data_IF_150701481542
#
_entry.id   IF_150701481542
#
_cell.length_a   1.000
_cell.length_b   1.000
_cell.length_c   1.000
_cell.angle_alpha   90.00
_cell.angle_beta   90.00
_cell.angle_gamma   90.00
#
_symmetry.space_group_name_H-M   'P 1'
#
loop_
_entity.id
_entity.type
_entity.pdbx_description
1 polymer ?
#
# COMPACT_ATOMS: atom_id res chain seq x y z
N UNK A 1 1.24 -5.65 -35.98
CA UNK A 1 1.96 -6.78 -34.37
C UNK A 1 1.70 -8.04 -34.75
N UNK A 2 3.29 -9.01 -34.65
CA UNK A 2 2.55 -10.12 -34.87
C UNK A 2 2.44 -10.92 -33.38
N UNK A 3 1.56 -12.20 -33.22
CA UNK A 3 1.21 -12.86 -32.42
C UNK A 3 2.55 -12.98 -30.84
N UNK A 4 3.32 -12.96 -31.47
CA UNK A 4 4.46 -13.30 -30.78
C UNK A 4 4.82 -12.02 -30.01
N UNK A 5 4.60 -10.52 -30.78
CA UNK A 5 5.16 -9.33 -30.13
C UNK A 5 4.28 -8.78 -29.19
N UNK A 6 2.85 -9.18 -29.09
CA UNK A 6 1.81 -8.83 -28.43
C UNK A 6 1.70 -9.52 -26.98
N UNK A 7 2.39 -11.04 -27.13
CA UNK A 7 2.42 -11.75 -25.71
C UNK A 7 4.12 -10.98 -24.89
N UNK A 8 4.95 -10.46 -26.01
CA UNK A 8 6.37 -9.66 -25.34
C UNK A 8 5.63 -8.41 -24.47
N UNK A 9 5.28 -7.94 -25.24
CA UNK A 9 4.44 -6.58 -24.67
C UNK A 9 3.63 -6.41 -23.39
N UNK A 10 2.37 -7.69 -23.53
CA UNK A 10 2.11 -8.15 -22.27
C UNK A 10 2.84 -8.85 -20.81
N UNK A 11 4.17 -9.28 -21.25
CA UNK A 11 4.69 -9.86 -20.33
C UNK A 11 6.26 -8.91 -19.82
N UNK A 12 6.25 -7.74 -20.56
CA UNK A 12 7.25 -6.85 -20.53
C UNK A 12 6.86 -6.89 -18.61
N UNK A 13 8.33 -6.59 -17.76
CA UNK A 13 8.63 -6.23 -16.61
C UNK A 13 7.79 -5.01 -16.03
N UNK A 14 7.38 -4.33 -15.23
CA UNK A 14 6.67 -3.43 -14.71
C UNK A 14 6.85 -3.47 -13.04
N UNK A 15 6.66 -2.27 -12.39
CA UNK A 15 6.99 -1.71 -11.22
C UNK A 15 5.93 -2.23 -10.20
N UNK A 16 4.89 -2.00 -10.95
CA UNK A 16 3.06 -2.08 -10.34
C UNK A 16 1.71 -1.98 -11.22
N UNK A 17 1.19 -3.00 -10.54
CA UNK A 17 -0.16 -3.12 -11.02
C UNK A 17 -1.15 -2.71 -12.21
N UNK A 18 -1.07 -1.46 -11.61
CA UNK A 18 -1.89 -0.61 -12.67
C UNK A 18 -1.12 0.88 -11.83
N UNK A 19 -0.27 1.97 -13.21
CA UNK A 19 0.06 3.37 -12.50
C UNK A 19 -0.45 4.06 -12.13
N UNK A 20 -0.55 4.72 -10.84
CA UNK A 20 -1.17 5.53 -9.77
C UNK A 20 -1.63 6.85 -10.97
N UNK A 21 -2.93 6.89 -10.69
CA UNK A 21 -3.31 8.19 -11.04
C UNK A 21 -3.26 9.63 -10.28
N UNK A 22 -3.44 11.00 -10.81
CA UNK A 22 -2.68 11.71 -9.42
C UNK A 22 -3.74 11.94 -8.49
N UNK A 23 -5.26 11.44 -8.39
CA UNK A 23 -5.99 11.48 -7.58
C UNK A 23 -5.49 10.75 -6.13
N UNK A 24 -4.71 9.96 -6.45
CA UNK A 24 -3.94 9.24 -5.04
C UNK A 24 -3.10 10.26 -4.10
N UNK A 25 -2.40 11.40 -4.98
CA UNK A 25 -1.38 12.07 -4.35
C UNK A 25 -1.70 13.51 -3.99
N UNK A 26 -2.96 13.62 -4.90
CA UNK A 26 -3.91 14.76 -4.30
C UNK A 26 -4.56 14.26 -2.98
N UNK A 27 -5.21 13.08 -2.54
CA UNK A 27 -5.65 12.84 -1.68
C UNK A 27 -4.49 12.26 0.02
N UNK A 28 -3.18 11.57 -0.34
CA UNK A 28 -1.97 11.65 -0.18
C UNK A 28 -1.93 13.34 0.87
N UNK A 29 -2.10 14.04 -0.02
CA UNK A 29 -1.51 15.83 0.33
C UNK A 29 -3.04 16.31 1.43
N UNK A 30 -4.15 16.05 0.97
CA UNK A 30 -5.26 16.34 1.59
C UNK A 30 -4.87 15.74 3.63
N UNK A 31 -4.57 14.39 3.36
CA UNK A 31 -4.51 13.79 4.70
C UNK A 31 -3.30 14.31 5.72
N UNK A 32 -2.16 15.27 4.52
CA UNK A 32 -1.07 15.87 4.98
C UNK A 32 -1.57 16.99 5.85
N UNK A 33 -2.38 16.99 4.98
CA UNK A 33 -2.99 19.20 5.68
C UNK A 33 -4.08 19.06 6.60
N UNK A 34 -4.53 17.85 6.94
CA UNK A 34 -5.39 17.50 7.90
C UNK A 34 -4.74 17.12 9.04
N UNK A 35 -3.59 16.36 8.56
CA UNK A 35 -2.95 15.73 10.55
C UNK A 35 -2.40 17.20 10.78
N UNK A 36 -1.63 18.43 9.69
CA UNK A 36 -0.97 19.03 10.33
C UNK A 36 -2.26 20.30 10.86
N UNK A 37 -3.01 20.30 10.65
CA UNK A 37 -4.25 21.16 11.18
C UNK A 37 -4.96 20.51 12.72
N UNK A 38 -4.71 19.02 12.67
CA UNK A 38 -5.32 18.42 14.14
C UNK A 38 -4.24 18.84 14.88
N UNK A 39 -2.50 18.64 14.99
CA UNK A 39 -1.48 18.95 15.59
C UNK A 39 -1.54 20.61 15.95
N UNK A 40 -2.35 21.37 15.10
CA UNK A 40 -2.43 23.10 15.40
C UNK A 40 -3.77 23.44 15.89
N UNK A 41 -4.38 22.34 16.28
CA UNK A 41 -5.88 22.31 17.12
C UNK A 41 -7.08 22.56 15.84
N UNK A 42 -6.83 23.38 14.53
CA UNK A 42 -7.60 23.14 13.79
C UNK A 42 -8.78 22.24 13.59
N UNK A 43 -9.32 22.04 14.01
CA UNK A 43 -10.41 20.71 13.95
C UNK A 43 -11.38 20.73 12.94
N UNK A 44 -11.85 21.87 12.36
CA UNK A 44 -12.80 22.20 11.59
C UNK A 44 -12.18 22.03 9.68
N UNK A 45 -10.65 22.69 9.76
CA UNK A 45 -10.15 22.48 8.45
C UNK A 45 -9.68 20.82 8.50
N UNK A 46 -8.95 20.49 9.70
CA UNK A 46 -8.76 18.89 9.58
C UNK A 46 -10.25 18.29 8.73
N UNK A 47 -11.14 18.34 9.60
CA UNK A 47 -12.56 17.70 9.56
C UNK A 47 -12.41 17.75 7.90
N UNK A 48 -12.58 19.46 7.54
CA UNK A 48 -12.57 20.03 5.37
C UNK A 48 -11.90 18.51 4.64
N UNK A 49 -10.43 18.66 5.20
CA UNK A 49 -9.91 18.15 4.55
C UNK A 49 -9.91 16.68 4.77
N UNK A 50 -9.96 15.89 5.44
CA UNK A 50 -10.81 14.68 5.97
C UNK A 50 -11.75 14.11 4.70
N UNK A 51 -12.57 15.05 4.76
CA UNK A 51 -13.95 14.86 3.74
C UNK A 51 -13.11 14.98 2.33
N UNK A 52 -12.61 15.56 1.90
CA UNK A 52 -11.88 15.70 0.45
C UNK A 52 -11.09 14.75 -0.26
N UNK A 53 -10.35 14.39 0.92
CA UNK A 53 -9.49 13.47 0.95
C UNK A 53 -9.92 11.99 0.57
N UNK A 54 -11.23 11.83 1.08
CA UNK A 54 -12.28 10.99 0.23
C UNK A 54 -12.87 11.09 -0.97
N UNK A 55 -12.12 10.49 -1.71
CA UNK A 55 -12.53 10.88 -3.45
C UNK A 55 -12.81 9.28 -3.57
N UNK A 56 -14.06 9.36 -4.39
CA UNK A 56 -14.39 8.10 -5.20
C UNK A 56 -13.98 7.57 -6.66
N UNK A 57 -13.03 8.59 -7.30
CA UNK A 57 -11.96 7.86 -8.11
C UNK A 57 -10.98 7.35 -7.45
N UNK A 58 -10.62 7.72 -6.22
CA UNK A 58 -9.27 6.51 -5.37
C UNK A 58 -9.85 5.40 -5.20
N UNK A 59 -11.29 5.33 -5.02
CA UNK A 59 -11.73 4.24 -4.74
C UNK A 59 -12.26 3.25 -5.84
N UNK A 60 -12.46 3.64 -6.99
CA UNK A 60 -12.84 3.05 -8.16
C UNK A 60 -11.68 2.76 -8.64
N UNK A 61 -9.94 3.61 -8.56
CA UNK A 61 -9.14 2.55 -8.96
C UNK A 61 -8.64 1.55 -7.85
N UNK A 62 -8.83 1.59 -6.59
CA UNK A 62 -8.29 0.36 -5.48
C UNK A 62 -9.42 -0.35 -6.35
N UNK A 63 -10.24 -0.45 -6.60
CA UNK A 63 -11.78 -1.71 -6.64
C UNK A 63 -11.31 -2.78 -7.92
N UNK A 64 -10.12 -1.48 -9.13
CA UNK A 64 -9.85 -2.42 -9.98
C UNK A 64 -8.84 -3.53 -9.59
N UNK A 65 -7.95 -3.12 -8.91
CA UNK A 65 -6.99 -4.02 -9.01
C UNK A 65 -7.44 -5.25 -7.37
N UNK A 66 -8.34 -4.42 -6.55
CA UNK A 66 -8.66 -5.56 -5.07
C UNK A 66 -10.14 -6.09 -5.57
N UNK A 67 -10.43 -5.48 -6.63
CA UNK A 67 -11.71 -6.61 -6.99
C UNK A 67 -11.94 -7.87 -7.98
N UNK A 68 -12.69 -7.58 -8.74
CA UNK A 68 -12.84 -9.04 -9.82
C UNK A 68 -11.65 -8.85 -10.25
N UNK A 69 -11.39 -10.14 -10.92
CA UNK A 69 -9.83 -10.57 -11.50
C UNK A 69 -9.91 -10.29 -12.90
N UNK A 70 -8.89 -9.42 -13.42
CA UNK A 70 -8.48 -8.74 -14.59
C UNK A 70 -7.54 -9.32 -15.28
N UNK A 71 -6.96 -10.00 -16.12
CA UNK A 71 -6.04 -10.58 -17.12
C UNK A 71 -4.78 -9.59 -17.15
N UNK A 72 -5.25 -8.53 -17.62
CA UNK A 72 -4.21 -7.46 -17.70
C UNK A 72 -3.80 -6.70 -16.29
N UNK A 73 -4.71 -6.61 -15.12
CA UNK A 73 -4.13 -5.62 -14.30
C UNK A 73 -3.27 -7.35 -13.68
N UNK A 74 -3.92 -8.66 -13.44
CA UNK A 74 -3.66 -9.48 -12.48
C UNK A 74 -2.75 -10.86 -13.21
N UNK A 75 -1.63 -10.24 -13.88
CA UNK A 75 -1.25 -11.31 -15.01
C UNK A 75 -0.64 -12.36 -14.10
N UNK A 76 -0.59 -13.59 -14.58
CA UNK A 76 -0.20 -14.46 -13.82
C UNK A 76 0.01 -15.84 -14.80
N UNK A 77 1.35 -15.85 -14.98
CA UNK A 77 1.94 -17.25 -15.28
C UNK A 77 2.86 -18.34 -14.48
N UNK A 78 2.37 -19.60 -14.66
CA UNK A 78 3.04 -20.56 -14.58
C UNK A 78 4.69 -20.50 -14.10
N UNK A 79 5.22 -20.50 -12.85
CA UNK A 79 6.75 -21.09 -12.98
C UNK A 79 6.79 -21.67 -12.12
N UNK A 80 8.43 -22.56 -12.34
CA UNK A 80 8.81 -23.16 -11.33
C UNK A 80 9.30 -22.27 -10.18
N UNK A 81 8.45 -23.20 -8.89
CA UNK A 81 8.85 -22.50 -7.84
C UNK A 81 9.71 -22.71 -6.93
N UNK A 82 10.64 -22.27 -5.88
CA UNK A 82 11.19 -22.76 -5.48
C UNK A 82 11.03 -24.00 -4.04
N UNK A 83 11.91 -24.65 -4.30
CA UNK A 83 11.24 -26.34 -3.68
C UNK A 83 12.06 -26.36 -2.46
N UNK A 84 13.18 -25.46 -1.89
CA UNK A 84 13.72 -25.92 -0.54
C UNK A 84 13.34 -24.81 0.52
N UNK A 85 12.28 -24.14 0.66
CA UNK A 85 11.84 -23.05 1.62
C UNK A 85 11.23 -23.84 3.24
N UNK A 86 11.85 -23.65 3.61
CA UNK A 86 11.98 -24.02 5.00
C UNK A 86 10.54 -22.81 6.07
N UNK A 87 9.20 -23.05 5.86
CA UNK A 87 8.46 -22.54 6.37
C UNK A 87 9.07 -22.24 7.99
N UNK A 88 8.70 -20.58 7.96
CA UNK A 88 9.19 -20.41 9.16
C UNK A 88 7.84 -20.06 9.72
N UNK A 89 7.66 -20.36 11.28
CA UNK A 89 6.62 -20.32 11.91
C UNK A 89 5.30 -19.08 11.77
N UNK A 90 6.13 -17.97 12.35
CA UNK A 90 5.58 -16.89 12.16
C UNK A 90 5.58 -16.01 11.11
N UNK A 91 4.04 -15.82 10.33
CA UNK A 91 3.79 -15.30 9.13
C UNK A 91 4.24 -13.75 9.62
N UNK A 92 3.33 -13.05 10.61
CA UNK A 92 3.38 -11.68 11.08
C UNK A 92 4.88 -11.29 11.36
N UNK A 93 5.66 -10.20 10.73
CA UNK A 93 6.74 -9.06 11.04
C UNK A 93 6.07 -8.71 12.90
N UNK A 94 7.41 -8.80 13.40
CA UNK A 94 6.86 -8.07 14.85
C UNK A 94 7.23 -7.03 14.74
N UNK A 95 6.22 -5.50 14.86
CA UNK A 95 6.18 -4.59 15.35
C UNK A 95 7.18 -3.71 15.34
N UNK A 96 8.90 -4.10 16.04
CA UNK A 96 10.07 -3.60 15.26
C UNK A 96 10.49 -3.63 13.82
N UNK A 97 9.94 -4.84 13.37
CA UNK A 97 10.74 -4.80 12.27
C UNK A 97 9.69 -4.12 10.92
N UNK A 98 8.62 -4.55 11.00
CA UNK A 98 7.42 -3.62 10.55
C UNK A 98 7.92 -2.07 10.08
N UNK A 99 8.09 -1.69 11.11
CA UNK A 99 8.30 0.17 11.65
C UNK A 99 9.92 0.35 10.99
N UNK A 100 11.04 -0.74 10.91
CA UNK A 100 12.53 -0.52 10.52
C UNK A 100 11.74 -0.22 8.79
N UNK A 101 11.31 -1.54 8.28
CA UNK A 101 10.65 -1.76 6.87
C UNK A 101 9.95 -0.01 6.53
N UNK A 102 9.25 0.25 6.88
CA UNK A 102 8.40 1.44 6.50
C UNK A 102 9.15 2.70 6.52
N UNK A 103 10.11 2.65 7.30
CA UNK A 103 11.11 4.19 7.78
C UNK A 103 11.90 3.46 6.56
N UNK A 104 12.75 2.47 6.45
CA UNK A 104 13.77 2.31 5.41
C UNK A 104 13.27 2.18 4.42
N UNK A 105 11.82 2.58 3.40
CA UNK A 105 11.55 2.53 2.37
C UNK A 105 10.59 3.93 2.52
N UNK A 106 10.87 5.00 3.28
CA UNK A 106 10.63 6.48 3.43
C UNK A 106 8.87 6.31 3.23
N UNK A 107 8.10 5.51 3.83
CA UNK A 107 6.81 4.94 3.99
C UNK A 107 6.42 5.58 2.60
N UNK A 108 6.96 5.13 1.49
CA UNK A 108 6.12 4.55 0.48
C UNK A 108 6.35 3.35 -0.27
N UNK A 109 5.09 2.71 -1.43
CA UNK A 109 4.95 1.59 -1.45
C UNK A 109 6.46 1.86 -2.31
N UNK A 110 6.96 0.32 -2.32
CA UNK A 110 7.85 -0.16 -3.04
C UNK A 110 8.20 -0.65 -4.77
N UNK A 111 6.46 -0.71 -4.52
CA UNK A 111 5.78 -1.28 -6.59
C UNK A 111 5.68 -0.05 -7.01
N UNK A 112 4.86 0.34 -6.50
CA UNK A 112 4.14 1.90 -7.19
C UNK A 112 4.34 3.62 -7.06
N UNK A 113 5.11 3.22 -6.13
CA UNK A 113 5.79 4.72 -5.51
C UNK A 113 4.85 5.72 -4.83
N UNK A 114 3.44 5.51 -4.44
CA UNK A 114 2.88 6.12 -3.67
C UNK A 114 3.41 6.07 -2.33
N UNK A 115 2.92 7.51 -1.90
CA UNK A 115 2.55 7.36 -0.20
C UNK A 115 2.05 6.56 0.73
N UNK A 116 2.05 5.74 1.69
CA UNK A 116 1.50 5.30 1.88
C UNK A 116 1.27 6.12 3.50
N UNK A 117 0.27 5.50 4.22
CA UNK A 117 -0.60 6.17 5.35
C UNK A 117 -0.62 4.23 6.37
N UNK A 118 -0.14 4.78 7.33
CA UNK A 118 -0.04 3.98 8.69
C UNK A 118 -1.17 3.39 9.07
N UNK A 119 -1.49 2.30 9.15
CA UNK A 119 -2.69 1.70 10.10
C UNK A 119 -3.13 1.74 10.78
N UNK A 120 -2.42 2.32 11.53
CA UNK A 120 -2.85 3.05 13.22
C UNK A 120 -2.87 4.02 13.43
N UNK A 121 -2.80 5.42 12.29
CA UNK A 121 -2.94 6.67 11.86
C UNK A 121 -4.49 6.49 11.83
N UNK A 122 -5.29 5.25 10.78
CA UNK A 122 -6.45 5.39 10.35
C UNK A 122 -7.41 5.24 12.27
N UNK A 123 -7.19 4.72 12.95
CA UNK A 123 -8.18 4.46 14.00
C UNK A 123 -7.71 5.51 14.77
N UNK A 124 -6.38 6.04 14.77
CA UNK A 124 -6.73 7.66 15.62
C UNK A 124 -7.75 8.48 15.25
N UNK A 125 -8.02 8.67 14.05
CA UNK A 125 -8.74 9.77 12.75
C UNK A 125 -10.11 9.52 12.71
N UNK A 126 -10.65 7.61 12.89
CA UNK A 126 -11.77 7.06 12.50
C UNK A 126 -12.35 7.58 14.60
N UNK A 127 -11.13 7.33 15.72
CA UNK A 127 -12.06 7.64 16.76
C UNK A 127 -12.19 9.01 16.90
N UNK A 128 -11.28 10.09 16.40
CA UNK A 128 -11.31 11.35 16.48
C UNK A 128 -12.68 12.16 15.71
N UNK A 129 -12.36 11.80 14.68
CA UNK A 129 -13.38 11.97 13.22
C UNK A 129 -14.58 10.85 12.55
N UNK A 130 -15.23 10.14 13.92
CA UNK A 130 -15.83 9.03 13.59
C UNK A 130 -17.23 9.55 11.88
N UNK A 131 -17.78 10.59 12.24
CA UNK A 131 -18.42 11.37 11.01
C UNK A 131 -18.16 11.55 9.36
N UNK A 132 -16.58 11.57 9.67
CA UNK A 132 -15.86 11.84 8.12
C UNK A 132 -15.56 10.76 7.85
N UNK A 133 -14.59 9.40 9.09
CA UNK A 133 -13.44 8.46 8.80
C UNK A 133 -14.09 7.19 8.81
N UNK A 134 -15.02 6.60 8.07
CA UNK A 134 -15.48 5.63 8.35
C UNK A 134 -14.90 4.06 7.74
N UNK A 135 -14.72 3.23 8.74
CA UNK A 135 -14.74 1.85 8.44
C UNK A 135 -15.26 0.80 9.19
N UNK A 136 -16.72 1.20 8.27
CA UNK A 136 -17.55 -0.34 8.79
C UNK A 136 -18.09 0.00 7.76
N UNK A 137 -18.81 -1.60 6.98
CA UNK A 137 -19.41 -2.45 6.18
C UNK A 137 -18.55 -2.45 5.11
N UNK A 138 -18.98 -1.96 3.49
CA UNK A 138 -18.44 -2.76 2.87
C UNK A 138 -17.33 -2.07 2.37
N UNK A 139 -16.54 -3.13 1.77
CA UNK A 139 -15.51 -1.77 1.06
C UNK A 139 -15.61 -0.61 0.21
N UNK A 140 -16.76 -0.93 -0.50
CA UNK A 140 -17.40 0.77 -0.79
C UNK A 140 -17.38 2.32 0.23
N UNK A 141 -17.79 1.68 1.68
CA UNK A 141 -18.10 2.24 2.39
C UNK A 141 -16.65 2.82 3.23
N UNK A 142 -15.72 2.42 3.20
CA UNK A 142 -14.22 2.60 3.34
C UNK A 142 -13.71 3.81 3.22
N UNK A 143 -12.95 5.09 4.02
CA UNK A 143 -12.62 5.82 3.42
C UNK A 143 -11.49 5.84 2.43
N UNK A 144 -11.36 5.78 1.60
CA UNK A 144 -11.25 6.08 0.35
C UNK A 144 -8.96 5.58 0.34
N UNK A 145 -8.99 6.62 1.22
CA UNK A 145 -7.02 6.55 1.06
C UNK A 145 -6.83 5.69 1.79
N UNK A 146 -6.97 5.15 2.79
CA UNK A 146 -6.95 3.86 3.71
C UNK A 146 -7.45 2.82 3.11
N UNK A 147 -8.36 2.57 2.52
CA UNK A 147 -8.69 1.72 1.95
C UNK A 147 -7.82 1.32 0.54
N UNK A 148 -6.79 2.16 -0.08
CA UNK A 148 -5.89 2.23 -1.03
C UNK A 148 -4.65 2.27 -0.76
N UNK A 149 -4.21 3.03 0.32
CA UNK A 149 -3.01 3.26 0.28
C UNK A 149 -2.53 3.28 2.54
N UNK A 150 -3.15 2.20 2.55
CA UNK A 150 -2.87 1.54 4.00
C UNK A 150 -1.71 1.10 3.94
N UNK A 151 -0.96 1.41 4.74
CA UNK A 151 0.99 0.67 4.18
C UNK A 151 0.59 -0.81 4.87
N UNK A 152 1.59 -1.73 3.78
CA UNK A 152 1.43 -3.09 4.75
C UNK A 152 2.89 -3.49 4.50
N UNK A 153 3.77 -4.14 5.26
CA UNK A 153 4.52 -4.61 5.04
C UNK A 153 4.43 -6.37 4.05
N UNK A 154 4.55 -6.30 2.69
CA UNK A 154 5.19 -7.40 2.00
C UNK A 154 5.92 -8.16 1.98
N UNK A 155 5.74 -9.80 1.71
CA UNK A 155 7.00 -10.38 1.50
C UNK A 155 7.14 -10.66 0.45
N UNK A 156 8.89 -10.13 -0.30
CA UNK A 156 9.16 -10.27 -1.83
C UNK A 156 9.01 -11.46 -2.41
N UNK A 157 9.40 -12.43 -1.39
CA UNK A 157 8.98 -14.24 -1.17
C UNK A 157 8.06 -14.77 -0.46
N UNK A 158 6.97 -14.92 -0.85
CA UNK A 158 5.66 -14.89 -0.20
C UNK A 158 5.35 -15.90 0.85
N UNK A 159 5.01 -15.89 2.42
CA UNK A 159 5.31 -16.59 3.32
C UNK A 159 4.88 -18.23 2.89
N UNK A 160 3.96 -18.40 2.70
CA UNK A 160 3.13 -19.85 1.64
C UNK A 160 4.17 -20.53 0.84
N UNK A 161 5.58 -20.04 0.33
CA UNK A 161 6.55 -20.00 -0.47
C UNK A 161 7.71 -20.17 0.79
N UNK A 162 7.89 -20.10 1.54
CA UNK A 162 8.86 -20.35 2.85
C UNK A 162 9.50 -18.79 3.19
N UNK A 163 9.09 -17.67 2.48
CA UNK A 163 9.75 -16.45 2.94
C UNK A 163 9.59 -15.91 4.24
N UNK A 164 10.51 -15.66 4.62
CA UNK A 164 10.61 -15.39 5.91
C UNK A 164 10.30 -13.87 6.24
N UNK A 165 9.47 -13.56 7.80
CA UNK A 165 9.34 -12.01 8.08
C UNK A 165 9.81 -11.47 8.42
N UNK A 166 11.65 -11.55 8.08
CA UNK A 166 13.16 -10.76 8.16
C UNK A 166 12.97 -9.07 7.29
N UNK A 167 13.67 -7.94 7.79
CA UNK A 167 13.44 -7.03 6.92
C UNK A 167 14.10 -7.12 5.32
N UNK A 168 14.96 -8.24 5.21
CA UNK A 168 15.10 -8.37 3.86
C UNK A 168 14.29 -9.17 2.95
N UNK A 169 13.25 -9.71 3.53
CA UNK A 169 12.26 -9.88 2.20
C UNK A 169 11.03 -9.48 2.58
N UNK A 170 10.86 -7.94 3.25
CA UNK A 170 9.85 -7.67 3.58
C UNK A 170 9.82 -5.99 3.06
N UNK A 171 9.10 -5.32 1.88
CA UNK A 171 8.92 -4.04 1.86
C UNK A 171 8.06 -3.29 1.84
N UNK A 172 7.89 -2.54 2.20
CA UNK A 172 6.78 -1.58 2.63
C UNK A 172 5.54 -1.18 0.81
N UNK A 173 4.66 -1.78 1.41
CA UNK A 173 3.53 -1.66 0.44
C UNK A 173 2.19 -0.83 0.47
N UNK A 174 1.31 -0.15 -0.76
CA UNK A 174 0.26 0.53 -0.23
C UNK A 174 -1.11 -1.22 -0.44
N UNK A 175 -2.00 -0.91 0.20
CA UNK A 175 -3.19 -2.04 0.30
C UNK A 175 -3.09 -2.65 -0.86
N UNK A 176 -3.29 -1.91 -2.10
CA UNK A 176 -3.50 -2.18 -4.01
C UNK A 176 -2.47 -2.71 -4.04
N UNK A 177 -1.57 -2.74 -4.37
CA UNK A 177 -0.19 -3.55 -4.34
C UNK A 177 -0.29 -4.46 -3.57
N UNK A 178 -0.05 -4.95 -2.66
CA UNK A 178 0.43 -5.49 -1.38
C UNK A 178 -1.06 -7.14 -2.06
N UNK A 179 -2.51 -6.33 -1.96
CA UNK A 179 -3.58 -7.03 -1.92
C UNK A 179 -3.35 -7.95 -4.06
N UNK A 180 -2.86 -6.83 -4.94
CA UNK A 180 -2.53 -7.06 -6.29
C UNK A 180 -1.66 -8.63 -6.11
N UNK A 181 -0.54 -8.76 -5.58
CA UNK A 181 0.37 -9.71 -5.53
C UNK A 181 0.02 -10.53 -5.11
N UNK A 182 -0.23 -10.73 -3.83
CA UNK A 182 -1.27 -11.82 -3.14
C UNK A 182 0.08 -12.67 -2.21
N UNK A 183 -0.43 -13.94 -2.89
CA UNK A 183 0.68 -15.21 -2.45
C UNK A 183 2.03 -15.87 -3.37
N UNK A 184 2.23 -14.60 -4.27
CA UNK A 184 2.53 -14.63 -5.73
C UNK A 184 4.12 -14.24 -5.76
N UNK A 185 4.74 -14.71 -6.36
CA UNK A 185 6.52 -14.33 -6.35
C UNK A 185 6.23 -13.43 -7.71
N UNK A 186 7.11 -12.20 -7.61
CA UNK A 186 7.07 -11.09 -8.45
C UNK A 186 6.67 -11.68 -9.96
N UNK A 187 8.03 -12.50 -10.15
CA UNK A 187 8.00 -13.27 -11.60
C UNK A 187 6.49 -14.08 -11.64
N UNK A 188 5.66 -14.32 -11.20
CA UNK A 188 4.69 -14.72 -11.52
C UNK A 188 3.85 -13.65 -11.94
N UNK A 189 3.58 -12.26 -11.28
CA UNK A 189 2.87 -11.41 -11.98
C UNK A 189 3.76 -10.42 -12.66
N UNK A 190 5.00 -10.50 -13.16
CA UNK A 190 5.88 -9.91 -13.93
C UNK A 190 6.03 -8.42 -13.39
N UNK A 191 6.49 -8.67 -11.98
CA UNK A 191 6.96 -7.40 -11.25
C UNK A 191 8.32 -7.30 -11.19
N UNK A 192 9.14 -6.18 -11.24
CA UNK A 192 10.34 -5.64 -11.07
C UNK A 192 10.60 -6.01 -9.67
N UNK A 193 11.93 -6.98 -9.41
CA UNK A 193 12.25 -6.85 -7.66
C UNK A 193 12.51 -5.58 -6.87
N UNK A 194 11.69 -4.76 -6.15
CA UNK A 194 11.87 -3.64 -5.69
C UNK A 194 12.93 -3.49 -5.21
N UNK A 195 13.43 -3.91 -4.61
CA UNK A 195 14.72 -3.47 -3.37
C UNK A 195 15.89 -3.79 -4.73
N UNK A 196 15.89 -3.45 -5.82
CA UNK A 196 16.97 -3.34 -6.81
C UNK A 196 16.88 -1.47 -7.14
N UNK A 197 16.42 -0.82 -6.83
CA UNK A 197 16.32 0.01 -6.57
C UNK A 197 16.40 0.90 -5.39
N UNK A 198 17.03 1.79 -5.62
CA UNK A 198 16.95 2.86 -3.92
C UNK A 198 15.76 3.17 -3.67
N UNK A 199 15.49 3.09 -2.27
CA UNK A 199 14.04 4.51 -1.50
C UNK A 199 14.49 5.31 -1.51
N UNK A 200 13.02 5.73 -2.14
CA UNK A 200 13.26 7.43 -2.12
C UNK A 200 12.56 7.79 -0.65
N UNK A 201 13.29 8.44 -0.07
CA UNK A 201 13.25 8.73 1.63
C UNK A 201 13.30 9.95 1.18
N UNK A 202 12.09 10.89 2.08
CA UNK A 202 11.86 12.30 2.05
C UNK A 202 11.72 12.71 3.13
N UNK A 203 10.87 13.81 3.21
CA UNK A 203 9.82 14.54 4.89
C UNK A 203 8.77 13.56 5.25
N UNK A 204 7.90 12.86 4.17
CA UNK A 204 6.91 11.85 4.71
C UNK A 204 7.25 10.76 5.52
N UNK A 205 6.52 10.94 6.88
CA UNK A 205 6.25 9.94 7.54
C UNK A 205 5.27 8.98 7.87
N UNK A 206 4.51 8.65 6.91
CA UNK A 206 3.40 7.92 6.77
C UNK A 206 2.24 8.62 7.73
N UNK A 207 2.47 9.92 8.09
CA UNK A 207 1.66 10.25 9.23
C UNK A 207 1.86 10.00 10.96
N UNK A 208 2.60 9.56 10.76
CA UNK A 208 3.32 8.94 12.26
C UNK A 208 3.50 9.94 13.61
N UNK A 209 3.61 10.96 12.89
CA UNK A 209 3.45 12.05 14.28
C UNK A 209 2.02 11.90 14.67
N UNK A 210 1.14 11.60 13.88
CA UNK A 210 0.05 11.53 14.80
C UNK A 210 -0.35 10.57 16.17
N UNK A 211 0.43 9.63 15.97
CA UNK A 211 0.61 8.57 16.74
C UNK A 211 1.50 9.12 18.11
N UNK A 212 2.02 9.97 18.29
CA UNK A 212 2.89 10.72 19.48
C UNK A 212 1.78 11.78 19.88
N UNK A 213 1.01 12.59 19.27
CA UNK A 213 0.19 13.56 19.49
C UNK A 213 -0.24 13.12 21.23
N UNK A 214 -0.11 13.79 21.91
CA UNK A 214 -1.07 13.56 23.71
C UNK A 214 -2.61 13.27 23.33
N UNK A 215 -2.72 12.21 23.52
CA UNK A 215 -4.61 12.34 23.84
C UNK A 215 -5.43 13.09 24.24
N UNK A 216 -5.62 14.14 23.76
CA UNK A 216 -6.75 14.82 24.37
C UNK A 216 -8.04 14.24 25.30
#
# INVERSE_FOLDING_TARGET
MSGVEQIDEFWAPRTCFLPPIPELEAAVDLLNDAANAILAGDRERARTRLREANMPVVHAFAARIMGPWDVFIHRRRQIERPTELTKVPNRKPDQSVETAVFARDGWRCRYCGMRVVLPNVRKVLMNTFPDVVCWSGKDKDRHAVFYALSAVADHVVPHTLGGDSGVDNLVTTCQCCNYGKGDRLLAEVGLIDPRTRPPVVDTWDGLGRLLLAPKS
#
